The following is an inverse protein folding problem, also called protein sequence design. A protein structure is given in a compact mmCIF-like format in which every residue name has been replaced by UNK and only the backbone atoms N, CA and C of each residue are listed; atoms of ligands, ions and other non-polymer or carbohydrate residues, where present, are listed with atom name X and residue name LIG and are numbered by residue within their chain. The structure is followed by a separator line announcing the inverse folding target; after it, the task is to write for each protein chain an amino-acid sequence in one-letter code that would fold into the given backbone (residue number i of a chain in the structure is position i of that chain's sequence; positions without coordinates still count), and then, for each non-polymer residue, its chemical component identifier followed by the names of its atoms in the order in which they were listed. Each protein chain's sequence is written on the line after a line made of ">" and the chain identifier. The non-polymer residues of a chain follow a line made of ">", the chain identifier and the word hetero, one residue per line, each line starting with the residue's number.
data_IF_593704346437
#
_entry.id   IF_593704346437
#
_cell.length_a   1.000
_cell.length_b   1.000
_cell.length_c   1.000
_cell.angle_alpha   90.00
_cell.angle_beta   90.00
_cell.angle_gamma   90.00
#
_symmetry.space_group_name_H-M   'P 1'
#
loop_
_entity.id
_entity.type
_entity.pdbx_description
1 polymer ?
#
# COMPACT_ATOMS: atom_id res chain seq x y z
N UNK A 1 -12.44 20.22 11.50
CA UNK A 1 -11.52 20.30 12.17
C UNK A 1 -11.04 19.35 13.08
N UNK A 2 -12.24 20.05 14.36
CA UNK A 2 -11.90 19.77 15.64
C UNK A 2 -11.96 17.96 16.16
N UNK A 3 -13.17 16.94 15.47
CA UNK A 3 -12.77 15.91 14.94
C UNK A 3 -11.48 14.89 14.25
N UNK A 4 -10.71 15.47 13.67
CA UNK A 4 -9.58 15.06 13.03
C UNK A 4 -8.49 15.18 14.47
N UNK A 5 -8.26 16.46 15.21
CA UNK A 5 -7.46 17.21 16.26
C UNK A 5 -7.66 16.19 17.50
N UNK A 6 -8.68 15.80 17.80
CA UNK A 6 -9.27 14.64 18.67
C UNK A 6 -8.66 13.00 18.25
N UNK A 7 -9.19 12.47 17.04
CA UNK A 7 -8.16 11.35 16.73
C UNK A 7 -6.96 11.69 16.77
N UNK A 8 -6.20 12.86 15.95
CA UNK A 8 -4.82 12.87 16.25
C UNK A 8 -4.34 12.26 17.98
N UNK A 9 -4.93 13.49 18.92
CA UNK A 9 -4.61 13.01 20.13
C UNK A 9 -4.57 12.05 20.32
N UNK A 10 -6.10 11.35 20.38
CA UNK A 10 -6.19 9.79 20.94
C UNK A 10 -5.07 8.73 20.18
N UNK A 11 -4.55 9.32 19.28
CA UNK A 11 -3.58 8.11 18.62
C UNK A 11 -2.02 8.60 19.48
N UNK A 12 -1.72 10.17 19.45
CA UNK A 12 -0.53 10.63 20.21
C UNK A 12 -0.38 9.47 21.53
N UNK A 13 -1.96 9.40 22.64
CA UNK A 13 -1.63 9.21 23.57
C UNK A 13 -1.58 7.31 23.94
N UNK A 14 -1.09 6.90 22.53
CA UNK A 14 -1.04 5.01 22.36
C UNK A 14 0.67 4.95 22.06
N UNK A 15 0.55 6.38 22.03
CA UNK A 15 2.45 6.14 21.33
C UNK A 15 3.18 6.30 22.65
N UNK A 16 4.53 5.98 23.27
CA UNK A 16 5.09 5.75 24.25
C UNK A 16 6.16 7.07 24.36
N UNK A 17 6.74 7.05 22.55
CA UNK A 17 7.21 8.57 22.79
C UNK A 17 6.90 8.90 21.25
N UNK A 18 7.01 10.04 20.94
CA UNK A 18 7.05 10.75 19.53
C UNK A 18 7.68 12.15 19.80
N UNK A 19 7.91 12.84 18.32
CA UNK A 19 8.66 13.99 18.10
C UNK A 19 7.98 14.42 16.89
N UNK A 20 7.61 15.65 16.88
CA UNK A 20 6.72 16.67 15.82
C UNK A 20 7.81 17.71 15.10
N UNK A 21 8.09 17.43 13.96
CA UNK A 21 8.93 17.85 12.92
C UNK A 21 8.49 19.44 12.07
N UNK A 22 8.65 20.10 12.25
CA UNK A 22 7.81 21.14 10.97
C UNK A 22 8.93 21.26 9.72
N UNK A 23 8.70 20.37 8.97
CA UNK A 23 8.68 19.98 7.69
C UNK A 23 9.19 21.34 6.48
N UNK A 24 9.95 22.60 5.65
CA UNK A 24 9.84 23.49 5.38
C UNK A 24 9.11 23.02 4.15
N UNK A 25 7.85 24.33 3.56
CA UNK A 25 7.33 24.26 2.15
C UNK A 25 8.27 23.68 1.10
N UNK A 26 9.03 24.19 1.09
CA UNK A 26 9.74 23.67 0.02
C UNK A 26 10.17 22.35 0.14
N UNK A 27 10.20 21.63 1.04
CA UNK A 27 10.70 19.98 1.07
C UNK A 27 8.81 19.17 0.84
N UNK A 28 7.71 20.33 1.01
CA UNK A 28 6.61 19.24 0.86
C UNK A 28 5.69 19.34 -0.56
N UNK A 29 6.52 20.27 -1.71
CA UNK A 29 6.31 20.09 -3.02
C UNK A 29 4.98 19.37 -3.49
N UNK A 30 5.70 18.15 -3.13
CA UNK A 30 5.37 16.91 -4.04
C UNK A 30 3.87 16.49 -2.90
N UNK A 31 3.35 16.60 -1.89
CA UNK A 31 2.46 16.31 -1.14
C UNK A 31 1.64 17.95 -1.49
N UNK A 32 1.72 18.94 -1.46
CA UNK A 32 1.29 19.86 -1.55
C UNK A 32 0.63 19.12 -3.14
N UNK A 33 1.18 18.98 -4.10
CA UNK A 33 0.75 19.01 -5.46
C UNK A 33 -0.08 17.99 -5.22
N UNK A 34 -0.24 16.78 -4.44
CA UNK A 34 -1.06 15.78 -4.76
C UNK A 34 -2.47 16.18 -3.63
N UNK A 35 -2.09 16.68 -3.04
CA UNK A 35 -3.03 17.93 -2.01
C UNK A 35 -3.84 18.86 -3.07
N UNK A 36 -3.08 19.30 -3.76
CA UNK A 36 -3.74 20.56 -5.19
C UNK A 36 -4.66 19.58 -6.03
N UNK A 37 -3.97 17.96 -6.30
CA UNK A 37 -4.72 17.05 -7.33
C UNK A 37 -5.93 17.09 -7.16
N UNK A 38 -6.07 16.42 -5.63
CA UNK A 38 -7.07 15.91 -4.75
C UNK A 38 -8.19 17.16 -4.81
N UNK A 39 -7.65 18.26 -4.84
CA UNK A 39 -8.56 19.68 -4.52
C UNK A 39 -8.91 19.90 -6.00
N UNK A 40 -8.48 20.33 -6.91
CA UNK A 40 -8.72 20.66 -7.91
C UNK A 40 -9.44 19.75 -9.03
N UNK A 41 -9.80 18.40 -9.01
CA UNK A 41 -10.52 17.26 -9.43
C UNK A 41 -10.71 17.29 -10.79
N UNK A 42 -9.11 17.79 -11.20
CA UNK A 42 -8.93 18.03 -12.97
C UNK A 42 -9.20 16.49 -13.48
N UNK A 43 -10.77 16.27 -14.15
CA UNK A 43 -10.92 15.38 -15.05
C UNK A 43 -10.02 14.26 -15.79
N UNK A 44 -8.98 15.41 -16.62
CA UNK A 44 -8.49 14.63 -17.69
C UNK A 44 -6.92 13.89 -16.65
N UNK A 45 -7.27 14.41 -15.27
CA UNK A 45 -5.77 13.16 -15.05
C UNK A 45 -6.33 12.21 -14.00
N UNK A 46 -7.32 12.26 -13.31
CA UNK A 46 -8.24 11.10 -12.94
C UNK A 46 -8.52 10.03 -13.82
N UNK A 47 -8.73 10.18 -15.05
CA UNK A 47 -8.84 9.23 -16.44
C UNK A 47 -7.22 8.54 -16.09
N UNK A 48 -6.21 8.83 -15.74
CA UNK A 48 -4.77 8.31 -16.00
C UNK A 48 -4.28 7.74 -14.73
N UNK A 49 -4.61 8.13 -13.30
CA UNK A 49 -4.22 7.63 -11.96
C UNK A 49 -5.74 7.29 -11.47
N UNK A 50 -5.41 5.86 -11.20
CA UNK A 50 -6.78 5.24 -10.35
C UNK A 50 -6.75 5.92 -9.13
N UNK A 51 -7.67 6.49 -8.71
CA UNK A 51 -8.42 7.49 -7.77
C UNK A 51 -9.80 6.76 -7.02
N UNK A 52 -9.29 6.46 -5.94
CA UNK A 52 -10.71 5.89 -4.86
C UNK A 52 -11.44 7.30 -4.19
N UNK A 53 -12.78 7.51 -4.36
CA UNK A 53 -13.25 8.59 -3.77
C UNK A 53 -13.82 7.75 -2.61
N UNK A 54 -13.70 8.12 -1.28
CA UNK A 54 -14.59 7.98 -0.24
C UNK A 54 -15.82 8.69 -0.34
N UNK A 55 -16.96 8.19 -0.18
CA UNK A 55 -18.34 8.97 -0.01
C UNK A 55 -18.47 9.66 1.50
N UNK A 56 -17.57 8.93 2.15
CA UNK A 56 -17.55 9.44 3.79
C UNK A 56 -16.08 9.35 4.36
N UNK A 57 -15.75 10.48 5.43
CA UNK A 57 -14.89 10.65 6.09
C UNK A 57 -14.00 9.95 6.48
N UNK A 58 -12.87 9.54 6.37
CA UNK A 58 -12.25 7.96 6.87
C UNK A 58 -12.57 8.14 8.84
N UNK A 59 -12.71 9.12 8.91
CA UNK A 59 -12.68 9.73 10.78
C UNK A 59 -13.66 8.73 11.66
N UNK A 60 -15.18 8.28 10.58
CA UNK A 60 -15.71 7.44 10.92
C UNK A 60 -15.31 6.27 11.22
N UNK A 61 -14.65 5.50 10.19
CA UNK A 61 -14.01 4.33 10.48
C UNK A 61 -12.65 4.33 10.85
N UNK A 62 -12.98 3.21 12.13
CA UNK A 62 -12.12 2.67 12.46
C UNK A 62 -10.74 2.11 12.05
N UNK A 63 -11.02 2.08 11.05
CA UNK A 63 -10.21 1.29 9.86
C UNK A 63 -8.80 1.62 9.58
N UNK A 64 -8.10 1.92 10.94
CA UNK A 64 -6.66 2.21 10.55
C UNK A 64 -6.24 0.92 9.69
N UNK A 65 -6.38 1.37 8.27
CA UNK A 65 -5.17 0.15 7.08
C UNK A 65 -3.92 0.42 7.84
N UNK A 66 -4.02 -0.88 8.45
CA UNK A 66 -2.48 -1.51 8.53
C UNK A 66 -1.83 -1.82 7.55
N UNK A 67 -1.25 -1.40 6.73
CA UNK A 67 -0.70 -1.45 5.47
C UNK A 67 0.95 -2.34 6.29
N UNK A 68 0.95 -3.70 6.99
CA UNK A 68 1.62 -3.95 7.92
C UNK A 68 1.10 -5.93 7.47
N UNK A 69 2.55 -6.14 7.35
CA UNK A 69 2.09 -7.91 6.47
C UNK A 69 1.93 -8.43 7.78
N UNK A 70 1.04 -8.87 8.38
CA UNK A 70 -0.20 -9.73 9.08
C UNK A 70 -0.67 -10.38 8.32
N UNK A 71 -1.74 -10.49 7.83
CA UNK A 71 -1.87 -11.54 6.57
C UNK A 71 -1.51 -12.17 5.53
N UNK A 72 -1.43 -13.15 4.91
CA UNK A 72 -0.71 -13.82 3.86
C UNK A 72 -1.06 -13.25 2.88
N UNK A 73 -0.90 -12.02 2.31
CA UNK A 73 -0.86 -11.57 0.75
C UNK A 73 -1.35 -12.27 -0.09
N UNK A 74 -1.69 -12.07 -1.00
CA UNK A 74 -1.92 -13.04 -2.69
C UNK A 74 -0.40 -13.37 -2.62
N UNK A 75 0.61 -12.71 -2.47
CA UNK A 75 1.99 -12.36 -2.84
C UNK A 75 2.61 -13.70 -2.57
N UNK A 76 2.61 -14.05 -1.44
CA UNK A 76 3.18 -15.45 -0.09
C UNK A 76 3.30 -16.23 -0.20
N UNK A 77 2.50 -16.80 -1.26
CA UNK A 77 3.01 -18.30 -2.20
C UNK A 77 3.30 -18.29 -3.16
N UNK A 78 3.64 -17.23 -3.88
CA UNK A 78 4.77 -17.14 -4.99
C UNK A 78 5.98 -17.22 -4.48
N UNK A 79 6.25 -15.89 -3.54
CA UNK A 79 7.55 -15.49 -2.66
C UNK A 79 7.84 -17.27 -2.59
N UNK A 80 7.10 -17.76 -1.21
CA UNK A 80 7.81 -19.36 -1.08
C UNK A 80 7.99 -19.83 -1.70
N UNK A 81 7.61 -19.64 -3.11
CA UNK A 81 7.81 -20.79 -4.29
C UNK A 81 9.08 -20.59 -4.85
N UNK A 82 9.29 -19.21 -4.90
CA UNK A 82 10.64 -18.91 -5.61
C UNK A 82 11.67 -18.72 -4.61
N UNK A 83 11.32 -18.53 -3.37
CA UNK A 83 12.52 -18.32 -2.91
C UNK A 83 12.55 -20.17 -2.01
N UNK A 84 13.77 -20.75 -2.03
CA UNK A 84 13.68 -22.23 -1.43
C UNK A 84 13.49 -22.27 -0.39
N UNK A 85 12.07 -22.71 0.01
CA UNK A 85 11.70 -22.77 2.01
C UNK A 85 9.99 -23.60 1.91
N UNK A 86 9.74 -23.55 1.15
CA UNK A 86 8.23 -24.21 1.58
C UNK A 86 7.29 -24.57 0.26
N UNK A 87 7.11 -26.33 0.16
CA UNK A 87 5.90 -26.32 -0.99
C UNK A 87 4.71 -26.90 -0.21
N UNK A 88 3.76 -26.51 -1.29
CA UNK A 88 2.53 -27.00 -0.72
C UNK A 88 2.39 -28.82 -0.55
N UNK A 89 2.13 -29.24 0.12
CA UNK A 89 1.98 -30.99 0.02
C UNK A 89 0.87 -31.16 -0.85
N UNK A 90 0.19 -30.30 -1.25
CA UNK A 90 -0.81 -30.99 -2.47
C UNK A 90 -0.30 -30.36 -4.12
N UNK A 91 -0.32 -31.44 -4.28
CA UNK A 91 0.30 -31.80 -6.26
C UNK A 91 -0.58 -30.65 -6.86
N UNK A 92 -1.51 -30.35 -6.51
CA UNK A 92 -2.39 -30.21 -7.66
C UNK A 92 -2.19 -28.19 -7.01
N UNK A 93 -2.20 -28.21 -6.09
CA UNK A 93 -1.88 -26.34 -5.71
C UNK A 93 -0.26 -26.47 -5.32
N UNK A 94 0.27 -27.42 -5.36
CA UNK A 94 1.89 -26.61 -6.24
C UNK A 94 1.93 -26.58 -6.89
N UNK A 95 1.73 -27.37 -8.39
CA UNK A 95 1.15 -27.02 -10.05
C UNK A 95 0.81 -25.94 -10.04
N UNK A 96 -0.21 -25.26 -9.67
CA UNK A 96 -0.84 -24.24 -9.66
C UNK A 96 -0.51 -23.25 -9.36
N UNK A 97 0.38 -23.29 -8.34
CA UNK A 97 1.35 -21.78 -8.31
C UNK A 97 2.60 -21.81 -9.24
N UNK A 98 3.08 -23.30 -9.23
CA UNK A 98 4.37 -23.29 -10.31
C UNK A 98 4.40 -22.36 -11.63
N UNK A 99 2.63 -23.36 -12.23
CA UNK A 99 2.30 -22.50 -13.64
C UNK A 99 2.28 -20.64 -13.28
N UNK A 100 1.65 -20.35 -11.86
CA UNK A 100 1.65 -19.08 -12.46
C UNK A 100 2.88 -18.07 -11.85
N UNK A 101 3.67 -18.75 -11.19
CA UNK A 101 5.12 -18.32 -10.17
C UNK A 101 6.12 -18.05 -11.74
N UNK A 102 5.90 -19.04 -12.54
CA UNK A 102 6.57 -18.90 -14.05
C UNK A 102 6.57 -17.21 -14.27
N UNK A 103 5.48 -16.50 -14.19
CA UNK A 103 5.35 -14.94 -14.61
C UNK A 103 6.12 -13.72 -13.74
N UNK A 104 6.76 -14.17 -12.49
CA UNK A 104 6.95 -13.18 -11.92
C UNK A 104 8.66 -13.70 -11.70
N UNK A 105 9.27 -12.60 -10.49
CA UNK A 105 10.99 -12.56 -10.47
C UNK A 105 10.85 -11.98 -9.40
N UNK A 106 11.56 -12.60 -7.98
CA UNK A 106 11.82 -11.82 -6.70
C UNK A 106 12.99 -11.23 -6.96
N UNK A 107 13.24 -9.90 -6.91
CA UNK A 107 14.64 -9.18 -6.73
C UNK A 107 14.58 -8.69 -5.26
N UNK A 108 15.61 -8.20 -4.60
CA UNK A 108 15.79 -7.87 -3.00
C UNK A 108 14.18 -7.11 -2.50
N UNK A 109 13.65 -9.08 -2.26
CA UNK A 109 12.19 -9.26 -1.54
C UNK A 109 11.10 -8.57 -2.00
N UNK A 110 11.27 -8.19 -3.39
CA UNK A 110 10.12 -8.19 -4.31
C UNK A 110 9.62 -8.41 -5.11
N UNK A 111 8.47 -8.92 -5.72
CA UNK A 111 8.04 -9.91 -6.48
C UNK A 111 7.65 -8.95 -7.65
N UNK A 112 8.10 -8.64 -8.65
CA UNK A 112 8.12 -8.84 -10.10
C UNK A 112 7.69 -9.51 -10.82
N UNK A 113 6.63 -8.70 -12.13
CA UNK A 113 5.83 -9.03 -13.07
C UNK A 113 6.83 -9.52 -14.29
N UNK A 114 7.22 -10.58 -15.06
CA UNK A 114 8.11 -10.80 -16.17
C UNK A 114 7.36 -10.35 -17.18
N UNK A 115 6.27 -10.19 -17.59
CA UNK A 115 5.60 -9.38 -18.54
C UNK A 115 5.57 -7.51 -18.09
N UNK A 116 6.68 -7.60 -18.79
CA UNK A 116 7.13 -5.63 -19.08
C UNK A 116 7.57 -4.97 -17.87
N UNK A 117 8.84 -4.37 -17.92
CA UNK A 117 9.20 -3.98 -17.36
C UNK A 117 8.88 -2.39 -17.12
N UNK A 118 7.54 -2.22 -17.43
CA UNK A 118 7.17 -0.97 -17.34
C UNK A 118 5.67 -0.84 -16.46
N UNK A 119 5.97 -0.40 -14.67
CA UNK A 119 5.12 0.27 -13.90
C UNK A 119 4.28 -1.02 -13.50
N UNK A 120 4.81 -0.97 -12.09
CA UNK A 120 3.49 -0.64 -11.15
C UNK A 120 3.96 0.83 -10.15
#
# INVERSE_FOLDING_TARGET
>A
MVAYIAKVKSYLEQLQHFTVEKIPRESNVNVDALAKLVSTQKIDILESVPMEFLAQPTIASNQMLLVGREEPSWMTPYVEYIQPGKFPLDKKEAWRIQYKAARYVLMDEILYTKENPRVM
#
